data_IF_629018492984
#
_entry.id   IF_629018492984
#
_cell.length_a   1.000
_cell.length_b   1.000
_cell.length_c   1.000
_cell.angle_alpha   90.00
_cell.angle_beta   90.00
_cell.angle_gamma   90.00
#
_symmetry.space_group_name_H-M   'P 1'
#
loop_
_entity.id
_entity.type
_entity.pdbx_description
1 polymer ?
#
# COMPACT_ATOMS: atom_id res chain seq x y z
N UNK A 1 -4.90 0.80 6.44
CA UNK A 1 -3.77 0.28 7.01
C UNK A 1 -2.88 1.58 7.47
N UNK A 2 -1.98 1.12 8.74
CA UNK A 2 -1.01 2.06 8.98
C UNK A 2 0.14 1.80 8.26
N UNK A 3 0.98 2.79 7.63
CA UNK A 3 2.26 2.41 7.52
C UNK A 3 3.59 2.78 8.72
N UNK A 4 3.37 4.06 8.74
CA UNK A 4 4.54 4.18 10.29
C UNK A 4 3.66 4.90 11.21
N UNK A 5 4.03 4.67 12.97
CA UNK A 5 3.79 5.61 13.79
C UNK A 5 5.00 5.64 14.71
N UNK A 6 4.72 7.31 14.22
CA UNK A 6 6.45 7.64 15.03
C UNK A 6 5.62 9.10 16.05
N UNK A 7 6.99 9.56 16.78
CA UNK A 7 6.55 9.77 18.02
C UNK A 7 7.61 11.30 17.79
N UNK A 8 7.17 12.49 18.27
CA UNK A 8 8.16 13.63 17.95
C UNK A 8 7.50 14.89 19.00
N UNK A 9 8.35 15.99 18.59
CA UNK A 9 8.18 17.07 19.83
C UNK A 9 8.17 18.57 18.75
N UNK A 10 7.01 19.12 18.88
CA UNK A 10 6.74 20.39 18.53
C UNK A 10 7.39 21.64 18.84
N UNK A 11 8.09 22.08 17.72
CA UNK A 11 8.80 23.47 17.84
C UNK A 11 7.56 24.89 17.33
N UNK A 12 7.65 25.88 17.90
CA UNK A 12 6.91 27.37 17.88
C UNK A 12 7.28 27.78 16.70
N UNK A 13 8.16 27.23 15.75
CA UNK A 13 8.34 27.59 14.19
C UNK A 13 7.21 26.75 13.11
N UNK A 14 6.61 25.73 13.80
CA UNK A 14 6.19 25.05 13.16
C UNK A 14 7.20 23.88 12.21
N UNK A 15 8.32 23.56 13.23
CA UNK A 15 8.97 22.41 12.56
C UNK A 15 8.32 21.20 13.59
N UNK A 16 8.26 19.94 13.47
CA UNK A 16 8.48 18.56 13.83
C UNK A 16 9.14 18.01 13.81
N UNK A 17 9.65 17.88 14.95
CA UNK A 17 11.61 16.48 15.51
C UNK A 17 11.22 15.28 15.55
N UNK A 18 11.21 14.43 14.76
CA UNK A 18 10.89 12.84 14.93
C UNK A 18 12.32 12.27 14.71
N UNK A 19 12.90 11.49 15.85
CA UNK A 19 13.68 10.94 16.43
C UNK A 19 14.26 9.57 15.70
N UNK A 20 15.12 9.57 15.09
CA UNK A 20 16.77 10.39 15.43
C UNK A 20 16.72 11.13 13.87
N UNK A 21 17.10 12.55 14.13
CA UNK A 21 17.66 12.94 12.32
C UNK A 21 16.35 13.90 11.39
N UNK A 22 14.86 13.38 11.79
CA UNK A 22 13.87 13.68 10.44
C UNK A 22 13.02 14.68 11.27
N UNK A 23 13.26 15.86 10.27
CA UNK A 23 12.20 16.79 10.73
C UNK A 23 11.38 16.80 9.46
N UNK A 24 10.32 17.48 9.66
CA UNK A 24 8.62 17.69 9.11
C UNK A 24 8.24 19.08 9.54
N UNK A 25 8.53 19.65 8.48
CA UNK A 25 7.75 20.73 8.53
C UNK A 25 6.37 21.00 8.54
N UNK A 26 5.35 22.48 9.18
CA UNK A 26 3.84 21.84 9.41
C UNK A 26 3.49 21.96 7.94
N UNK A 27 3.60 22.38 7.44
CA UNK A 27 2.97 22.92 5.91
C UNK A 27 3.28 22.06 5.17
N UNK A 28 4.22 21.08 5.48
CA UNK A 28 4.50 20.30 4.52
C UNK A 28 3.03 18.64 4.68
N UNK A 29 2.46 18.65 5.88
CA UNK A 29 1.57 18.09 6.11
C UNK A 29 0.17 18.57 6.28
N UNK A 30 0.15 20.22 6.64
CA UNK A 30 -1.24 20.43 6.68
C UNK A 30 -1.36 21.71 6.15
N UNK A 31 -2.56 22.18 5.84
CA UNK A 31 -2.66 23.39 4.77
C UNK A 31 -3.60 24.15 5.50
N UNK A 32 -3.47 24.07 7.00
CA UNK A 32 -4.24 24.65 7.81
C UNK A 32 -3.62 25.80 8.56
N UNK A 33 -3.26 26.84 9.64
CA UNK A 33 -2.32 27.43 9.86
C UNK A 33 -1.95 26.55 11.02
N UNK A 34 -0.75 26.98 11.39
CA UNK A 34 -0.16 26.26 12.75
C UNK A 34 -0.52 26.52 14.04
N UNK A 35 -0.88 25.41 14.66
CA UNK A 35 -1.40 25.40 16.18
C UNK A 35 -0.77 26.32 17.19
N UNK A 36 -1.38 26.84 17.66
CA UNK A 36 -0.46 27.45 19.14
C UNK A 36 -0.52 26.38 20.38
N UNK A 37 0.71 25.79 20.57
CA UNK A 37 1.16 24.66 21.51
C UNK A 37 2.55 25.21 22.07
N UNK A 38 2.39 24.98 23.41
CA UNK A 38 3.92 25.30 24.22
C UNK A 38 4.78 24.59 24.04
N UNK A 39 6.52 24.98 23.35
CA UNK A 39 7.67 24.30 22.91
C UNK A 39 7.60 23.29 23.86
N UNK A 40 7.59 22.09 23.31
CA UNK A 40 8.07 20.47 23.97
C UNK A 40 7.14 19.73 24.02
N UNK A 41 5.54 20.25 23.23
CA UNK A 41 4.71 19.50 23.29
C UNK A 41 5.12 18.23 22.33
N UNK A 42 4.00 17.14 23.47
CA UNK A 42 4.55 15.42 22.12
C UNK A 42 3.20 15.49 21.63
N UNK A 43 4.06 15.28 20.10
CA UNK A 43 3.69 14.91 18.91
C UNK A 43 3.11 13.24 18.43
N UNK A 44 2.12 12.90 18.28
CA UNK A 44 1.56 11.71 17.50
C UNK A 44 1.80 11.64 16.22
N UNK A 45 1.97 11.18 15.07
CA UNK A 45 2.48 11.14 14.00
C UNK A 45 2.14 9.87 13.28
N UNK A 46 1.33 9.93 12.84
CA UNK A 46 0.60 8.34 11.53
C UNK A 46 0.30 8.77 10.76
N UNK A 47 0.94 7.73 10.02
CA UNK A 47 1.00 7.76 8.39
C UNK A 47 0.27 6.62 7.88
N UNK A 48 -0.83 6.94 6.95
CA UNK A 48 -2.01 5.66 6.51
C UNK A 48 -2.04 5.85 4.80
N UNK A 49 -1.71 4.85 4.20
CA UNK A 49 -2.00 5.04 3.02
C UNK A 49 -3.89 4.41 2.65
N UNK A 50 -4.11 5.34 1.78
CA UNK A 50 -5.22 4.86 0.84
C UNK A 50 -5.10 3.69 0.02
N UNK A 51 -5.21 2.69 0.55
CA UNK A 51 -5.31 1.51 -0.46
C UNK A 51 -6.02 0.95 -1.72
N UNK A 52 -7.13 1.97 -1.85
CA UNK A 52 -7.35 2.30 -3.13
C UNK A 52 -6.65 2.65 -4.28
N UNK A 53 -5.66 3.57 -3.74
CA UNK A 53 -4.20 3.79 -4.74
C UNK A 53 -3.47 2.85 -5.19
N UNK A 54 -3.81 1.65 -4.45
CA UNK A 54 -2.98 0.80 -5.18
C UNK A 54 -3.16 -0.61 -6.48
N UNK A 55 -4.65 -0.11 -6.31
CA UNK A 55 -5.63 -0.60 -7.19
C UNK A 55 -5.65 0.21 -8.43
N UNK A 56 -4.68 1.18 -8.74
CA UNK A 56 -5.02 2.80 -9.75
C UNK A 56 -4.41 2.19 -10.75
N UNK A 57 -3.00 1.63 -10.87
CA UNK A 57 -2.29 1.12 -11.50
C UNK A 57 -0.92 2.30 -11.53
N UNK A 58 -1.00 3.40 -10.59
CA UNK A 58 -0.31 4.13 -10.73
C UNK A 58 1.53 3.96 -10.20
N UNK A 59 2.41 4.26 -11.10
CA UNK A 59 3.52 3.63 -10.96
C UNK A 59 3.65 2.34 -11.43
N UNK A 60 2.96 1.47 -12.07
CA UNK A 60 3.06 -0.02 -12.50
C UNK A 60 2.89 -0.39 -11.35
N UNK A 61 1.79 -0.14 -10.38
CA UNK A 61 1.31 -1.18 -9.20
C UNK A 61 -0.05 -1.90 -9.47
N UNK A 62 -0.41 -3.10 -10.03
CA UNK A 62 -1.68 -3.07 -10.37
C UNK A 62 -2.31 -4.14 -8.87
N UNK A 63 -1.41 -4.68 -8.39
CA UNK A 63 -1.95 -5.47 -6.82
C UNK A 63 -1.22 -5.22 -5.94
N UNK A 64 -1.86 -5.41 -4.72
CA UNK A 64 -1.08 -5.81 -2.97
C UNK A 64 -2.30 -6.94 -2.25
N UNK A 65 -0.98 -7.34 -1.33
CA UNK A 65 -1.41 -9.00 -0.73
C UNK A 65 -0.24 -8.57 0.73
N UNK A 66 -0.62 -9.14 1.59
CA UNK A 66 -0.47 -10.05 2.51
C UNK A 66 0.71 -11.25 2.66
N UNK A 67 0.04 -11.78 1.52
CA UNK A 67 0.38 -13.15 1.44
C UNK A 67 1.32 -13.18 0.41
N UNK A 68 2.68 -14.10 0.70
CA UNK A 68 3.54 -14.22 -0.47
C UNK A 68 3.15 -15.47 -1.26
N UNK A 69 2.28 -16.37 -0.87
CA UNK A 69 1.78 -17.55 -1.98
C UNK A 69 0.78 -16.54 -3.07
N UNK A 70 0.11 -15.54 -2.39
CA UNK A 70 -0.75 -14.98 -3.45
C UNK A 70 -0.16 -13.76 -4.75
N UNK A 71 0.70 -13.21 -3.69
CA UNK A 71 1.72 -12.64 -4.71
C UNK A 71 2.42 -13.77 -5.80
N UNK A 72 2.83 -14.59 -5.54
CA UNK A 72 3.73 -15.50 -6.56
C UNK A 72 3.04 -16.35 -7.50
N UNK A 73 1.99 -16.52 -6.88
CA UNK A 73 0.75 -16.73 -7.89
C UNK A 73 0.06 -16.54 -8.96
N UNK A 74 -0.53 -14.91 -8.62
CA UNK A 74 -0.74 -13.63 -9.18
C UNK A 74 0.51 -13.02 -10.19
N UNK A 75 1.97 -13.15 -10.01
CA UNK A 75 3.05 -12.87 -10.76
C UNK A 75 3.22 -14.37 -11.60
N UNK A 76 3.04 -15.16 -11.60
CA UNK A 76 3.39 -16.46 -12.24
C UNK A 76 2.05 -16.80 -13.52
N UNK A 77 0.90 -16.30 -12.78
CA UNK A 77 -0.55 -15.91 -13.89
C UNK A 77 0.00 -14.91 -14.97
N UNK A 78 0.50 -13.85 -14.55
CA UNK A 78 0.86 -12.58 -15.31
C UNK A 78 2.08 -13.20 -16.47
N UNK A 79 2.43 -13.71 -15.67
CA UNK A 79 3.68 -13.97 -16.82
C UNK A 79 3.23 -15.52 -17.89
N UNK A 80 2.33 -15.86 -17.28
CA UNK A 80 1.44 -17.17 -18.44
C UNK A 80 1.13 -16.44 -19.62
N UNK A 81 0.43 -14.93 -19.26
CA UNK A 81 -0.25 -14.22 -20.10
C UNK A 81 1.07 -13.33 -20.95
N UNK A 82 2.31 -13.31 -20.61
CA UNK A 82 3.45 -12.61 -21.51
C UNK A 82 3.36 -11.39 -20.66
N UNK A 83 3.14 -10.73 -19.72
CA UNK A 83 2.69 -9.59 -18.72
C UNK A 83 4.24 -10.10 -17.63
N UNK A 84 5.46 -9.17 -17.87
CA UNK A 84 6.52 -9.46 -16.97
C UNK A 84 5.89 -8.26 -16.04
N UNK A 85 6.06 -9.19 -14.47
CA UNK A 85 5.92 -8.12 -13.54
C UNK A 85 7.45 -8.40 -12.05
N UNK A 86 7.13 -7.69 -11.55
CA UNK A 86 8.20 -7.74 -9.51
C UNK A 86 7.10 -7.80 -8.81
N UNK A 87 7.92 -8.75 -7.54
CA UNK A 87 6.93 -8.00 -6.47
C UNK A 87 7.60 -7.54 -5.38
N UNK A 88 7.92 -6.31 -5.23
CA UNK A 88 7.76 -5.39 -4.51
C UNK A 88 7.62 -5.21 -2.91
N UNK A 89 8.43 -5.31 -1.94
CA UNK A 89 8.37 -5.52 -0.48
C UNK A 89 8.08 -3.85 0.30
N UNK A 90 6.95 -3.68 1.00
CA UNK A 90 6.96 -2.51 1.74
C UNK A 90 6.48 -2.98 3.31
N UNK A 91 7.53 -2.70 4.53
CA UNK A 91 7.72 -3.16 5.76
C UNK A 91 6.90 -1.69 5.96
N UNK A 92 5.64 -2.51 6.98
CA UNK A 92 4.52 -1.78 7.73
C UNK A 92 5.05 -1.90 9.40
N UNK A 93 4.14 -0.96 10.32
CA UNK A 93 4.59 -1.85 11.47
C UNK A 93 4.42 -3.20 12.15
N UNK A 94 3.42 -3.68 11.79
CA UNK A 94 3.13 -5.11 12.16
C UNK A 94 3.09 -5.94 11.29
N UNK A 95 3.55 -5.54 9.76
CA UNK A 95 3.39 -6.74 8.58
C UNK A 95 4.17 -6.22 7.65
N UNK A 96 4.32 -7.11 6.75
CA UNK A 96 4.68 -6.95 4.99
C UNK A 96 3.80 -7.21 4.31
N UNK A 97 3.88 -5.71 3.35
CA UNK A 97 2.77 -5.85 2.38
C UNK A 97 4.01 -6.15 1.18
N UNK A 98 2.98 -6.59 0.10
CA UNK A 98 3.68 -7.04 -0.95
C UNK A 98 2.80 -6.79 -2.40
N UNK A 99 3.93 -5.77 -3.36
CA UNK A 99 3.37 -5.23 -4.12
C UNK A 99 3.62 -5.75 -5.67
N UNK A 100 2.78 -5.88 -6.36
CA UNK A 100 2.97 -6.51 -7.93
C UNK A 100 2.64 -5.07 -9.05
N UNK A 101 3.94 -5.04 -9.16
CA UNK A 101 4.02 -4.06 -10.32
C UNK A 101 4.67 -4.39 -11.34
N UNK A 102 4.18 -4.02 -12.92
CA UNK A 102 4.45 -4.17 -14.02
C UNK A 102 5.17 -3.51 -13.95
N UNK A 103 6.01 -3.74 -15.04
CA UNK A 103 6.92 -3.14 -15.51
C UNK A 103 7.16 -2.62 -17.14
N UNK A 104 6.47 -2.99 -17.93
CA UNK A 104 5.46 -2.13 -19.04
C UNK A 104 4.65 -1.22 -18.60
N UNK A 105 4.34 0.02 -18.79
CA UNK A 105 3.70 1.11 -18.58
C UNK A 105 2.33 0.28 -19.42
N UNK A 106 2.56 -0.06 -20.88
CA UNK A 106 1.71 -0.26 -21.74
C UNK A 106 0.72 -1.30 -21.37
N UNK A 107 1.23 -2.71 -20.28
CA UNK A 107 0.29 -3.90 -20.09
C UNK A 107 -0.35 -3.95 -18.34
N UNK A 108 -0.12 -2.29 -18.02
CA UNK A 108 -0.78 -2.52 -16.72
C UNK A 108 -2.32 -2.33 -17.20
N UNK A 109 -2.73 -2.22 -17.94
CA UNK A 109 -4.36 -1.57 -17.88
C UNK A 109 -5.13 -3.30 -18.49
N UNK A 110 -4.37 -4.16 -19.09
CA UNK A 110 -4.10 -5.62 -19.20
C UNK A 110 -4.23 -6.48 -18.13
N UNK A 111 -3.06 -6.41 -16.99
CA UNK A 111 -2.73 -6.89 -16.09
C UNK A 111 -3.75 -6.57 -15.16
N UNK A 112 -4.38 -5.48 -14.75
CA UNK A 112 -5.41 -5.00 -14.12
C UNK A 112 -7.03 -5.69 -14.76
N UNK A 113 -7.24 -5.71 -15.55
CA UNK A 113 -8.04 -6.55 -16.09
C UNK A 113 -8.12 -7.60 -15.90
N UNK A 114 -7.06 -8.61 -16.14
CA UNK A 114 -6.67 -9.68 -16.25
C UNK A 114 -7.08 -10.00 -14.30
N UNK A 115 -6.38 -9.48 -13.29
CA UNK A 115 -6.48 -9.83 -12.19
C UNK A 115 -7.47 -9.53 -11.30
N UNK A 116 -8.51 -8.36 -11.84
CA UNK A 116 -9.78 -7.67 -10.81
C UNK A 116 -10.85 -6.74 -11.62
N UNK A 117 -10.95 -6.81 -12.80
CA UNK A 117 -11.47 -5.93 -13.58
C UNK A 117 -12.73 -6.94 -14.60
N UNK A 118 -12.28 -7.81 -15.08
CA UNK A 118 -12.79 -8.45 -16.14
C UNK A 118 -13.38 -9.80 -15.84
N UNK A 119 -14.38 -10.33 -15.83
CA UNK A 119 -14.64 -12.07 -15.82
C UNK A 119 -14.27 -13.01 -16.21
N UNK A 120 -13.64 -12.96 -16.81
CA UNK A 120 -12.91 -14.01 -17.66
C UNK A 120 -11.09 -13.99 -17.48
N UNK A 121 -10.88 -13.06 -16.23
CA UNK A 121 -9.87 -12.87 -15.16
C UNK A 121 -9.40 -13.88 -14.12
N UNK A 122 -8.81 -13.83 -13.40
CA UNK A 122 -8.82 -13.94 -11.70
C UNK A 122 -9.75 -13.81 -11.10
N UNK A 123 -10.62 -12.43 -11.07
CA UNK A 123 -11.48 -11.76 -10.34
C UNK A 123 -10.93 -11.90 -8.90
N UNK A 124 -9.83 -11.86 -8.49
CA UNK A 124 -9.73 -11.44 -7.26
C UNK A 124 -10.17 -10.43 -6.67
N UNK A 125 -9.92 -9.95 -5.26
CA UNK A 125 -10.49 -9.38 -4.30
C UNK A 125 -9.23 -8.75 -3.22
N UNK A 126 -9.07 -7.93 -3.13
CA UNK A 126 -7.72 -7.14 -2.29
C UNK A 126 -8.21 -7.97 -1.06
N UNK A 127 -7.03 -8.26 0.05
CA UNK A 127 -6.50 -9.04 1.24
C UNK A 127 -8.17 -8.18 2.05
N UNK A 128 -7.73 -6.70 2.37
CA UNK A 128 -8.62 -5.74 2.97
C UNK A 128 -9.67 -6.06 2.73
N UNK A 129 -10.58 -6.74 1.83
CA UNK A 129 -12.05 -6.60 1.07
C UNK A 129 -12.74 -7.73 2.67
N UNK A 130 -11.71 -8.78 3.20
CA UNK A 130 -12.44 -9.14 4.19
C UNK A 130 -11.75 -9.07 5.34
N UNK A 131 -12.29 -9.44 6.60
CA UNK A 131 -12.03 -8.90 8.02
C UNK A 131 -10.63 -9.52 8.39
N UNK A 132 -10.17 -8.85 8.98
CA UNK A 132 -8.44 -9.31 9.38
C UNK A 132 -8.42 -10.67 10.36
N UNK A 133 -7.80 -11.58 9.44
CA UNK A 133 -7.59 -12.95 9.80
C UNK A 133 -8.04 -14.24 8.73
N UNK A 134 -9.22 -13.20 8.22
CA UNK A 134 -9.90 -14.69 7.18
C UNK A 134 -8.84 -14.47 5.99
N UNK A 135 -9.01 -15.80 5.33
CA UNK A 135 -8.52 -16.02 4.21
C UNK A 135 -9.44 -15.41 2.99
N UNK A 136 -8.57 -15.44 2.01
CA UNK A 136 -8.67 -14.47 0.43
C UNK A 136 -9.93 -15.37 -0.16
N UNK A 137 -11.10 -15.28 0.54
CA UNK A 137 -12.27 -16.21 -0.02
C UNK A 137 -12.29 -16.30 -1.85
N UNK A 138 -11.91 -14.91 -2.69
CA UNK A 138 -11.45 -14.93 -3.82
C UNK A 138 -10.80 -15.99 -4.29
N UNK A 139 -8.91 -15.65 -3.68
CA UNK A 139 -7.80 -16.51 -4.19
C UNK A 139 -8.19 -18.14 -3.84
N UNK A 140 -9.01 -18.35 -2.79
CA UNK A 140 -9.20 -19.29 -2.29
C UNK A 140 -10.13 -20.40 -3.24
N UNK A 141 -11.34 -18.98 -3.95
CA UNK A 141 -11.89 -20.16 -4.84
C UNK A 141 -11.43 -20.49 -6.12
N UNK A 142 -11.00 -19.41 -6.54
CA UNK A 142 -9.94 -19.31 -7.53
C UNK A 142 -8.75 -20.36 -7.92
N UNK A 143 -8.24 -21.18 -7.13
CA UNK A 143 -7.88 -22.23 -6.86
C UNK A 143 -8.20 -23.53 -6.94
N UNK A 144 -9.44 -23.16 -6.29
CA UNK A 144 -10.21 -24.80 -6.19
C UNK A 144 -11.68 -25.11 -7.32
N UNK A 145 -11.84 -24.11 -8.08
CA UNK A 145 -12.56 -23.89 -9.41
C UNK A 145 -13.85 -23.79 -8.96
#
# INVERSE_FOLDING_TARGET
MKLIKKTGIFNPDGEIILHPGVSVSWKSISSRNIPELPPGTPLDIEVSLNEKVLLSGNHGIVWATYNMRQAEVISNALLAQNITSAIGRVELEDNVLLLIKIHQISDVAEAMDFIWRKEDGLRLKPDWTYPDGEPNKSFEKWLNG
#
